data_IF_797113022225
#
_entry.id   IF_797113022225
#
_cell.length_a   1.000
_cell.length_b   1.000
_cell.length_c   1.000
_cell.angle_alpha   90.00
_cell.angle_beta   90.00
_cell.angle_gamma   90.00
#
_symmetry.space_group_name_H-M   'P 1'
#
loop_
_entity.id
_entity.type
_entity.pdbx_description
1 polymer ?
#
# COMPACT_ATOMS: atom_id res chain seq x y z
N UNK A 1 -0.39 -16.92 19.24
CA UNK A 1 0.32 -15.98 19.22
C UNK A 1 0.01 -15.47 20.65
N UNK A 2 0.43 -14.40 21.47
CA UNK A 2 0.17 -14.12 22.48
C UNK A 2 -0.27 -12.35 22.23
N UNK A 3 -1.62 -11.94 23.36
CA UNK A 3 -2.23 -10.61 22.69
C UNK A 3 -1.25 -9.78 22.54
N UNK A 4 -0.72 -9.61 23.42
CA UNK A 4 0.62 -8.38 23.38
C UNK A 4 1.25 -7.83 21.67
N UNK A 5 1.40 -8.98 21.00
CA UNK A 5 1.99 -9.11 19.83
C UNK A 5 0.95 -8.96 18.71
N UNK A 6 -0.39 -9.72 19.45
CA UNK A 6 -1.51 -9.62 18.28
C UNK A 6 -1.62 -8.33 18.13
N UNK A 7 -2.14 -7.35 19.11
CA UNK A 7 -2.24 -5.77 19.39
C UNK A 7 -1.48 -5.15 18.16
N UNK A 8 -0.14 -5.19 18.45
CA UNK A 8 1.03 -4.14 17.93
C UNK A 8 1.38 -4.96 16.21
N UNK A 9 0.53 -5.93 15.87
CA UNK A 9 0.69 -6.53 14.81
C UNK A 9 -0.54 -5.60 14.09
N UNK A 10 -1.60 -6.00 14.40
CA UNK A 10 -3.24 -5.04 14.13
C UNK A 10 -2.57 -3.44 14.24
N UNK A 11 -1.90 -2.76 15.31
CA UNK A 11 -1.64 -1.50 15.12
C UNK A 11 -1.10 -1.25 13.94
N UNK A 12 0.08 -2.10 13.24
CA UNK A 12 0.77 -2.13 12.15
C UNK A 12 0.33 -1.83 11.25
N UNK A 13 -0.67 -3.29 11.12
CA UNK A 13 -1.32 -2.66 10.02
C UNK A 13 -2.64 -2.16 9.43
N UNK A 14 -3.07 -1.70 10.87
CA UNK A 14 -4.25 -0.23 10.61
C UNK A 14 -3.23 0.87 10.18
N UNK A 15 -1.93 1.61 10.67
CA UNK A 15 -1.20 2.35 9.92
C UNK A 15 -0.66 1.89 9.00
N UNK A 16 -0.20 1.19 8.51
CA UNK A 16 0.19 1.03 7.01
C UNK A 16 -0.96 1.52 5.95
N UNK A 17 -2.15 0.95 6.24
CA UNK A 17 -3.04 1.14 5.51
C UNK A 17 -3.67 2.26 5.43
N UNK A 18 -3.48 2.66 6.49
CA UNK A 18 -4.17 4.30 6.83
C UNK A 18 -3.49 5.24 6.33
N UNK A 19 -1.88 5.34 5.64
CA UNK A 19 -0.93 6.13 5.32
C UNK A 19 -1.55 5.99 3.88
N UNK A 20 -1.22 5.21 3.30
CA UNK A 20 -2.24 4.83 1.87
C UNK A 20 -3.40 4.99 1.77
N UNK A 21 -4.33 5.31 2.51
CA UNK A 21 -5.59 5.63 2.18
C UNK A 21 -6.20 7.36 2.76
N UNK A 22 -4.71 7.59 3.21
CA UNK A 22 -4.87 9.24 3.41
C UNK A 22 -4.74 10.20 2.72
N UNK A 23 -4.43 9.43 1.32
CA UNK A 23 -4.38 10.60 0.19
C UNK A 23 -4.61 10.11 -1.21
N UNK A 24 -3.75 8.77 -1.55
CA UNK A 24 -3.66 8.35 -2.93
C UNK A 24 -5.08 8.56 -3.63
N UNK A 25 -6.42 8.28 -2.82
CA UNK A 25 -7.57 8.26 -3.84
C UNK A 25 -8.06 9.78 -4.10
N UNK A 26 -8.17 10.59 -2.95
CA UNK A 26 -8.38 11.83 -3.14
C UNK A 26 -7.14 12.58 -3.85
N UNK A 27 -6.18 12.32 -3.89
CA UNK A 27 -5.18 13.06 -4.38
C UNK A 27 -5.12 14.54 -5.52
N UNK A 28 -5.97 13.76 -7.05
CA UNK A 28 -6.69 14.04 -8.12
C UNK A 28 -7.41 15.38 -7.39
N UNK A 29 -8.13 15.43 -6.47
CA UNK A 29 -8.89 16.26 -6.26
C UNK A 29 -8.14 17.98 -5.81
N UNK A 30 -6.84 17.62 -5.05
CA UNK A 30 -6.18 18.96 -4.85
C UNK A 30 -4.62 18.83 -5.66
N UNK A 31 -4.36 18.07 -6.38
CA UNK A 31 -2.89 18.03 -7.41
C UNK A 31 -3.98 18.96 -8.37
N UNK A 32 -5.41 18.88 -9.01
CA UNK A 32 -6.10 19.48 -10.00
C UNK A 32 -5.98 20.96 -9.61
N UNK A 33 -6.58 21.07 -8.61
CA UNK A 33 -6.06 22.96 -7.59
C UNK A 33 -5.15 23.75 -8.14
N UNK A 34 -4.23 22.51 -7.93
CA UNK A 34 -2.82 23.39 -8.17
C UNK A 34 -1.94 23.49 -9.51
N UNK A 35 -2.72 23.17 -10.46
CA UNK A 35 -2.70 23.33 -11.81
C UNK A 35 -2.27 21.64 -12.34
N UNK A 36 -2.03 20.81 -11.75
CA UNK A 36 -1.32 19.39 -12.59
C UNK A 36 -2.45 19.00 -14.03
N UNK A 37 -1.54 19.13 -14.92
CA UNK A 37 -2.04 18.43 -16.22
C UNK A 37 -2.37 16.72 -15.92
N UNK A 38 -3.12 16.37 -17.69
CA UNK A 38 -3.26 14.76 -17.64
C UNK A 38 -1.60 14.24 -17.41
N UNK A 39 -1.08 14.96 -18.03
CA UNK A 39 0.63 13.83 -17.87
C UNK A 39 1.27 14.27 -16.33
N UNK A 40 0.89 15.11 -15.86
CA UNK A 40 1.21 15.19 -14.74
C UNK A 40 0.21 13.83 -13.40
N UNK A 41 -0.56 13.60 -14.07
CA UNK A 41 -1.58 12.95 -12.93
C UNK A 41 -0.72 11.24 -13.75
N UNK A 42 -0.24 11.16 -14.84
CA UNK A 42 -0.01 10.05 -15.77
C UNK A 42 1.39 9.80 -14.79
N UNK A 43 2.22 10.70 -14.33
CA UNK A 43 3.40 10.46 -13.34
C UNK A 43 3.17 10.15 -12.22
N UNK A 44 2.18 10.73 -11.62
CA UNK A 44 2.00 10.82 -10.13
C UNK A 44 1.45 9.38 -9.82
N UNK A 45 0.21 8.87 -10.43
CA UNK A 45 -0.23 7.43 -10.69
C UNK A 45 0.67 5.95 -11.05
N UNK A 46 2.11 6.99 -11.62
CA UNK A 46 3.15 6.01 -12.29
C UNK A 46 4.06 5.62 -11.57
N UNK A 47 4.80 6.12 -10.36
CA UNK A 47 5.13 6.34 -9.79
C UNK A 47 5.65 5.34 -8.37
N UNK A 48 3.79 4.76 -8.19
CA UNK A 48 3.70 3.64 -7.47
C UNK A 48 4.58 2.28 -7.99
N UNK A 49 3.51 1.59 -9.16
CA UNK A 49 4.08 0.92 -9.68
C UNK A 49 5.67 0.15 -10.26
N UNK A 50 6.06 1.85 -10.87
CA UNK A 50 7.94 1.25 -11.30
C UNK A 50 8.29 1.26 -9.75
N UNK A 51 8.24 2.07 -9.00
CA UNK A 51 8.66 2.00 -7.41
C UNK A 51 8.54 0.65 -7.10
N UNK A 52 7.33 -0.36 -7.13
CA UNK A 52 6.89 -1.98 -6.43
C UNK A 52 7.69 -2.45 -7.71
N UNK A 53 8.40 -2.29 -8.39
CA UNK A 53 9.06 -3.17 -9.88
C UNK A 53 10.28 -3.06 -9.07
N UNK A 54 11.29 -1.41 -8.27
CA UNK A 54 12.48 -1.11 -8.52
C UNK A 54 12.65 -1.48 -6.76
N UNK A 55 11.83 -0.73 -6.00
CA UNK A 55 12.64 -0.86 -4.78
C UNK A 55 12.65 -2.95 -3.67
N UNK A 56 11.73 -3.87 -4.19
CA UNK A 56 12.32 -5.05 -3.86
C UNK A 56 13.74 -5.38 -4.03
N UNK A 57 14.24 -5.07 -5.04
CA UNK A 57 15.30 -5.50 -5.45
C UNK A 57 16.66 -5.11 -4.68
N UNK A 58 16.43 -3.59 -4.03
CA UNK A 58 16.76 -3.02 -2.83
C UNK A 58 16.91 -3.29 -1.40
N UNK A 59 15.59 -3.74 -1.31
CA UNK A 59 14.93 -3.76 -0.27
C UNK A 59 14.84 -5.20 0.78
N UNK A 60 14.63 -6.02 -0.25
CA UNK A 60 14.41 -7.23 -0.65
C UNK A 60 15.61 -7.74 0.32
N UNK A 61 17.18 -7.42 -0.15
CA UNK A 61 18.22 -8.18 -0.13
C UNK A 61 18.99 -6.90 0.95
N UNK A 62 17.86 -6.03 1.66
CA UNK A 62 18.84 -5.45 2.94
C UNK A 62 17.75 -6.36 4.02
N UNK A 63 16.51 -6.58 3.54
CA UNK A 63 15.57 -7.10 5.26
C UNK A 63 15.81 -8.24 5.19
N UNK A 64 16.17 -9.26 3.87
CA UNK A 64 16.21 -10.29 4.31
C UNK A 64 17.29 -11.11 4.76
N UNK A 65 18.28 -10.36 4.77
CA UNK A 65 19.92 -10.60 5.04
C UNK A 65 20.83 -9.57 6.25
N UNK A 66 20.13 -8.49 6.00
CA UNK A 66 21.50 -7.65 6.51
C UNK A 66 20.95 -6.78 7.99
N UNK A 67 19.60 -6.76 8.28
CA UNK A 67 18.91 -6.15 9.19
C UNK A 67 17.67 -6.85 9.40
N UNK A 68 17.56 -6.83 10.77
CA UNK A 68 15.52 -7.38 11.57
C UNK A 68 14.70 -6.04 10.46
N UNK A 69 13.45 -7.27 10.14
CA UNK A 69 12.29 -6.83 9.51
C UNK A 69 11.97 -5.38 9.94
N UNK A 70 11.67 -5.16 11.39
CA UNK A 70 11.15 -4.34 12.22
C UNK A 70 12.21 -3.24 11.94
N UNK A 71 13.53 -3.38 11.83
CA UNK A 71 14.12 -2.07 11.78
C UNK A 71 14.49 -1.23 10.25
N UNK A 72 14.21 -2.20 9.23
CA UNK A 72 14.27 -2.05 7.93
C UNK A 72 12.61 -1.10 7.94
N UNK A 73 11.43 -1.55 8.61
CA UNK A 73 10.40 -0.98 7.88
C UNK A 73 10.16 0.22 8.56
N UNK A 74 10.62 0.73 9.90
CA UNK A 74 10.95 1.96 11.01
C UNK A 74 12.06 2.58 9.39
N UNK A 75 12.49 2.52 9.43
CA UNK A 75 13.58 3.28 8.49
C UNK A 75 13.09 3.66 7.06
N UNK A 76 11.99 2.80 6.57
CA UNK A 76 11.36 2.85 5.11
C UNK A 76 10.28 4.15 5.19
N UNK A 77 9.64 3.94 6.55
CA UNK A 77 8.45 5.03 7.04
C UNK A 77 9.18 6.59 7.05
N UNK A 78 10.17 6.61 8.11
CA UNK A 78 10.70 7.68 8.33
C UNK A 78 11.31 8.16 7.34
N UNK A 79 12.11 7.66 6.32
CA UNK A 79 12.35 8.02 5.18
C UNK A 79 11.00 8.88 3.88
N UNK A 80 10.34 7.65 3.42
CA UNK A 80 9.04 8.52 3.58
C UNK A 80 8.35 9.10 3.65
N UNK A 81 7.96 8.84 5.16
CA UNK A 81 7.37 9.66 5.77
C UNK A 81 7.73 11.14 5.78
N UNK A 82 9.20 11.39 5.68
CA UNK A 82 9.87 12.52 5.14
C UNK A 82 9.83 13.59 3.81
N UNK A 83 10.01 12.36 3.05
CA UNK A 83 9.53 12.44 1.15
C UNK A 83 7.91 13.16 1.20
N UNK A 84 6.83 12.46 1.68
CA UNK A 84 5.73 12.94 1.65
C UNK A 84 5.30 14.21 2.40
N UNK A 85 6.22 14.73 3.38
CA UNK A 85 6.13 15.57 4.55
C UNK A 85 6.83 17.38 3.41
N UNK A 86 8.14 17.12 2.65
CA UNK A 86 8.46 17.53 1.61
C UNK A 86 7.38 17.82 0.64
N UNK A 87 7.02 17.12 0.04
CA UNK A 87 5.62 16.91 -1.19
C UNK A 87 4.94 17.91 -0.54
N UNK A 88 4.38 17.57 0.48
CA UNK A 88 2.94 18.76 1.12
C UNK A 88 3.51 19.74 1.28
N UNK A 89 5.12 20.60 1.48
CA UNK A 89 5.13 21.60 1.76
C UNK A 89 6.01 22.30 0.07
N UNK A 90 6.23 21.57 -0.52
CA UNK A 90 6.63 22.15 -2.08
C UNK A 90 5.63 22.70 -2.38
N UNK A 91 4.48 21.85 -2.21
CA UNK A 91 2.67 22.36 -2.78
C UNK A 91 1.90 23.37 -2.42
N UNK A 92 2.86 24.20 -1.39
CA UNK A 92 2.19 25.36 -0.68
C UNK A 92 3.15 26.26 -1.09
N UNK A 93 3.94 26.08 -2.05
CA UNK A 93 5.00 27.12 -2.42
C UNK A 93 4.32 28.15 -3.32
N UNK A 94 4.82 29.43 -3.86
CA UNK A 94 4.40 30.12 -4.88
C UNK A 94 4.32 29.44 -5.77
N UNK A 95 4.97 28.57 -6.86
CA UNK A 95 5.30 28.28 -7.91
C UNK A 95 5.07 26.60 -7.28
N UNK A 96 4.44 25.49 -7.45
CA UNK A 96 4.28 24.36 -7.24
C UNK A 96 4.57 23.86 -8.28
N UNK A 97 5.87 22.93 -8.47
CA UNK A 97 6.23 22.22 -9.24
C UNK A 97 5.87 20.65 -9.61
N UNK A 98 4.88 20.57 -10.70
CA UNK A 98 4.59 19.03 -10.35
C UNK A 98 5.55 17.53 -10.74
N UNK A 99 6.63 18.16 -11.68
CA UNK A 99 7.69 17.25 -11.43
C UNK A 99 8.58 17.20 -10.09
N UNK A 100 8.72 18.15 -9.73
CA UNK A 100 9.23 18.07 -8.38
C UNK A 100 8.54 17.70 -7.20
N UNK A 101 7.16 17.85 -7.43
CA UNK A 101 5.99 17.00 -6.77
C UNK A 101 6.27 15.70 -6.80
N UNK A 102 5.96 14.94 -8.04
CA UNK A 102 6.48 13.82 -8.65
C UNK A 102 7.18 13.06 -7.92
N UNK A 103 8.68 14.12 -8.07
CA UNK A 103 10.00 13.18 -7.53
C UNK A 103 9.68 12.78 -6.16
N UNK A 104 8.92 13.71 -5.35
CA UNK A 104 8.65 13.53 -3.63
C UNK A 104 7.91 12.40 -3.63
N UNK A 105 6.98 12.24 -4.78
CA UNK A 105 6.04 11.31 -4.43
C UNK A 105 6.88 9.69 -5.06
N UNK A 106 7.90 9.99 -5.60
CA UNK A 106 8.47 8.36 -6.00
C UNK A 106 9.37 7.95 -5.44
N UNK A 107 9.98 8.80 -4.18
CA UNK A 107 10.76 8.91 -3.23
C UNK A 107 9.92 8.15 -2.42
N UNK A 108 8.84 8.81 -1.59
CA UNK A 108 8.16 8.26 -0.97
C UNK A 108 7.62 7.09 -1.14
N UNK A 109 6.85 6.39 -2.72
CA UNK A 109 6.85 5.23 -3.01
C UNK A 109 7.97 3.68 -2.95
N UNK A 110 9.21 4.83 -3.21
CA UNK A 110 10.05 3.70 -3.01
C UNK A 110 10.16 3.07 -1.92
N UNK A 111 10.04 4.41 -1.09
CA UNK A 111 9.90 3.63 0.53
C UNK A 111 8.74 2.68 0.99
N UNK A 112 7.48 3.06 0.43
CA UNK A 112 6.48 2.47 0.98
C UNK A 112 6.01 1.51 0.23
N UNK A 113 6.09 0.82 -1.08
CA UNK A 113 5.80 -0.32 -1.41
C UNK A 113 6.55 -1.42 -1.22
N UNK A 114 7.43 -1.68 -0.67
CA UNK A 114 8.76 -2.49 -0.12
C UNK A 114 8.00 -2.94 1.42
N UNK A 115 7.55 -1.78 2.08
CA UNK A 115 7.33 -2.09 3.43
C UNK A 115 5.73 -3.04 3.18
N UNK A 116 5.20 -2.97 2.14
CA UNK A 116 3.76 -3.84 2.03
C UNK A 116 3.99 -4.88 2.30
N UNK A 117 5.26 -5.52 1.86
CA UNK A 117 5.58 -7.11 1.92
C UNK A 117 6.35 -6.97 3.16
N UNK A 118 6.95 -6.21 3.79
CA UNK A 118 8.09 -6.43 5.49
C UNK A 118 6.98 -6.55 5.88
N UNK A 119 5.63 -5.71 6.46
CA UNK A 119 4.68 -6.12 7.37
C UNK A 119 3.85 -7.20 7.16
N UNK A 120 3.47 -7.65 5.81
CA UNK A 120 3.27 -9.09 5.77
C UNK A 120 4.25 -10.42 6.55
N UNK A 121 5.64 -10.42 5.93
CA UNK A 121 6.59 -11.18 6.70
C UNK A 121 7.04 -10.81 7.70
N UNK A 122 6.45 -10.05 8.97
CA UNK A 122 6.94 -9.48 9.97
C UNK A 122 5.49 -9.92 10.89
N UNK A 123 4.10 -10.18 10.08
CA UNK A 123 3.23 -11.01 10.41
C UNK A 123 2.89 -11.98 10.54
N UNK A 124 3.66 -12.62 9.59
CA UNK A 124 3.41 -14.13 9.04
C UNK A 124 4.91 -14.57 10.43
N UNK A 125 5.78 -14.23 10.27
CA UNK A 125 6.49 -15.14 11.62
C UNK A 125 6.18 -15.00 12.59
N UNK A 126 5.89 -13.88 13.00
CA UNK A 126 5.36 -13.94 14.50
C UNK A 126 4.02 -14.64 15.08
N UNK A 127 3.08 -15.62 14.24
CA UNK A 127 2.17 -16.20 13.76
C UNK A 127 2.41 -17.71 14.65
N UNK A 128 1.69 -18.14 15.57
CA UNK A 128 1.47 -19.55 15.57
C UNK A 128 0.69 -20.40 14.36
N UNK A 129 -0.43 -19.38 14.08
CA UNK A 129 -1.01 -20.43 13.37
C UNK A 129 -2.03 -19.06 12.20
N UNK A 130 -0.87 -18.90 10.87
CA UNK A 130 -0.85 -18.14 10.30
C UNK A 130 -2.50 -17.77 9.49
N UNK A 131 -2.54 -19.12 8.86
CA UNK A 131 -4.26 -19.46 8.02
C UNK A 131 -4.80 -18.66 8.86
N UNK A 132 -5.59 -18.99 10.33
CA UNK A 132 -5.98 -18.56 11.67
C UNK A 132 -6.02 -16.97 11.67
N UNK A 133 -4.65 -16.73 12.09
CA UNK A 133 -4.46 -15.49 12.38
C UNK A 133 -4.30 -14.11 11.76
N UNK A 134 -3.57 -14.77 10.40
CA UNK A 134 -3.12 -13.83 9.17
C UNK A 134 -4.42 -12.82 8.53
N UNK A 135 -5.61 -13.38 8.43
CA UNK A 135 -6.52 -12.95 8.54
C UNK A 135 -7.51 -11.55 9.54
N UNK A 136 -6.89 -12.35 10.14
CA UNK A 136 -7.35 -11.39 11.79
C UNK A 136 -6.71 -10.00 11.67
N UNK A 137 -5.74 -9.68 11.49
CA UNK A 137 -4.56 -9.11 11.57
C UNK A 137 -4.77 -8.32 10.20
N UNK A 138 -5.31 -8.71 9.15
CA UNK A 138 -5.20 -8.05 7.66
C UNK A 138 -6.02 -7.49 7.47
N UNK A 139 -7.31 -7.71 8.07
CA UNK A 139 -8.10 -6.65 8.32
C UNK A 139 -8.08 -5.55 9.11
N UNK A 140 -7.39 -4.95 9.65
CA UNK A 140 -6.86 -3.73 10.43
C UNK A 140 -6.78 -2.60 9.47
N UNK A 141 -6.11 -3.22 8.45
CA UNK A 141 -5.51 -2.64 7.56
C UNK A 141 -6.87 -2.04 6.56
N UNK A 142 -8.19 -2.94 6.12
CA UNK A 142 -8.96 -1.88 5.57
C UNK A 142 -9.46 -1.02 6.41
N UNK A 143 -9.38 -1.60 7.73
CA UNK A 143 -10.43 -0.19 8.67
C UNK A 143 -9.29 0.78 8.88
N UNK A 144 -8.02 0.44 8.72
CA UNK A 144 -7.40 2.20 8.57
C UNK A 144 -7.55 2.84 7.23
N UNK A 145 -7.62 2.42 6.15
CA UNK A 145 -8.18 2.61 4.76
C UNK A 145 -9.52 3.80 4.99
N UNK A 146 -10.49 2.88 5.83
CA UNK A 146 -11.44 3.15 5.87
C UNK A 146 -11.41 4.56 6.56
N UNK A 147 -11.01 4.42 7.64
CA UNK A 147 -10.77 5.40 8.66
C UNK A 147 -10.37 7.03 8.01
N UNK A 148 -8.69 6.64 7.50
CA UNK A 148 -8.03 7.38 6.73
C UNK A 148 -9.08 8.36 5.77
N UNK A 149 -10.00 7.66 4.95
CA UNK A 149 -11.31 8.54 4.17
C UNK A 149 -12.01 9.31 5.19
N UNK A 150 -12.24 8.40 5.93
CA UNK A 150 -13.18 8.96 6.95
C UNK A 150 -12.58 10.76 7.98
N UNK A 151 -11.76 10.77 8.43
CA UNK A 151 -11.13 11.57 8.73
C UNK A 151 -10.80 12.81 8.29
N UNK A 152 -10.16 12.35 6.73
CA UNK A 152 -10.23 13.36 5.68
C UNK A 152 -11.58 13.99 5.16
N UNK A 153 -12.73 13.14 4.96
CA UNK A 153 -14.18 14.03 4.57
C UNK A 153 -14.94 14.85 5.94
N UNK A 154 -14.33 14.24 6.65
CA UNK A 154 -15.43 14.98 8.20
C UNK A 154 -14.47 15.98 8.55
N UNK A 155 -13.10 16.13 7.75
CA UNK A 155 -12.64 17.21 8.42
C UNK A 155 -12.16 18.20 7.12
N UNK A 156 -12.94 17.98 6.03
CA UNK A 156 -12.84 18.50 5.00
C UNK A 156 -11.88 18.81 4.30
N UNK A 157 -10.75 17.78 4.19
CA UNK A 157 -9.56 17.79 3.86
C UNK A 157 -9.62 16.86 2.42
N UNK A 158 -10.42 16.21 2.11
CA UNK A 158 -10.46 15.64 0.59
C UNK A 158 -9.94 16.24 -0.40
N UNK A 159 -9.60 17.74 0.04
CA UNK A 159 -9.27 18.36 -1.56
C UNK A 159 -8.10 19.69 -0.93
N UNK A 160 -7.21 18.68 0.32
CA UNK A 160 -6.38 19.95 1.06
C UNK A 160 -5.38 19.58 0.83
N UNK A 161 -4.08 20.49 0.46
CA UNK A 161 -2.59 19.65 1.04
C UNK A 161 -2.42 19.01 2.62
N UNK A 162 -3.78 18.72 3.04
CA UNK A 162 -3.34 18.29 5.01
C UNK A 162 -3.37 16.83 4.55
N UNK A 163 -4.07 16.49 3.51
CA UNK A 163 -4.46 15.11 3.57
C UNK A 163 -3.03 14.48 3.45
N UNK A 164 -1.75 14.85 2.48
CA UNK A 164 -0.29 14.62 2.09
C UNK A 164 0.33 14.86 3.30
N UNK A 165 0.04 15.94 4.43
CA UNK A 165 0.63 16.22 5.41
C UNK A 165 0.19 14.82 6.90
N UNK A 166 -0.72 14.82 6.88
CA UNK A 166 -1.90 13.60 8.00
C UNK A 166 -0.69 12.33 7.32
N UNK A 167 -0.80 12.06 5.67
CA UNK A 167 -0.38 10.41 5.28
C UNK A 167 1.40 10.68 6.17
N UNK A 168 1.77 11.76 5.80
CA UNK A 168 3.52 11.50 5.68
C UNK A 168 3.23 11.67 7.66
N UNK A 169 2.72 12.14 8.20
CA UNK A 169 3.03 12.52 9.79
C UNK A 169 2.89 10.84 10.03
N UNK A 170 1.30 10.29 9.61
CA UNK A 170 1.13 9.03 10.09
C UNK A 170 2.12 8.33 9.43
N UNK A 171 3.03 8.03 8.73
CA UNK A 171 4.44 7.63 7.98
C UNK A 171 5.25 7.50 8.91
N UNK A 172 5.44 8.74 9.29
CA UNK A 172 6.85 9.43 10.51
C UNK A 172 6.35 8.44 11.97
N UNK A 173 5.13 8.52 12.04
CA UNK A 173 4.45 8.14 13.25
C UNK A 173 5.10 6.08 13.33
N UNK A 174 4.29 5.68 12.22
CA UNK A 174 4.83 4.16 11.95
C UNK A 174 5.88 3.92 12.11
N UNK A 175 6.78 4.31 11.62
CA UNK A 175 8.58 4.65 11.53
C UNK A 175 9.10 4.61 12.95
N UNK A 176 8.83 5.51 13.96
CA UNK A 176 9.07 5.50 15.42
C UNK A 176 8.27 3.94 15.41
N UNK A 177 7.24 3.81 15.48
CA UNK A 177 6.14 2.42 16.08
C UNK A 177 7.15 1.42 15.99
N UNK A 178 7.47 1.07 14.33
CA UNK A 178 7.92 -0.34 13.92
C UNK A 178 9.40 -0.68 14.85
N UNK A 179 10.09 0.21 15.35
CA UNK A 179 11.55 -0.16 16.41
C UNK A 179 10.65 -1.05 18.08
N UNK A 180 9.50 -0.54 18.25
CA UNK A 180 8.34 -1.30 18.92
C UNK A 180 7.87 -3.03 18.69
N UNK A 181 7.57 -3.02 17.50
CA UNK A 181 7.50 -4.22 16.96
C UNK A 181 8.37 -5.70 17.44
N UNK A 182 7.74 -6.66 17.41
CA UNK A 182 8.70 -8.11 17.94
C UNK A 182 9.67 -8.12 16.82
N UNK A 183 10.89 -8.67 17.24
CA UNK A 183 12.03 -8.30 16.82
C UNK A 183 11.70 -9.70 15.82
N UNK A 184 12.10 -9.85 14.70
CA UNK A 184 11.94 -10.23 13.38
C UNK A 184 13.15 -10.37 12.53
N UNK A 185 13.71 -11.57 12.68
CA UNK A 185 15.67 -11.34 11.89
C UNK A 185 15.35 -11.83 10.46
N UNK A 186 16.46 -11.52 9.93
CA UNK A 186 16.85 -11.27 8.36
C UNK A 186 16.45 -13.00 8.22
N UNK A 187 15.09 -13.59 7.34
CA UNK A 187 14.83 -14.64 6.87
C UNK A 187 16.22 -15.79 6.06
N UNK A 188 16.61 -14.67 5.29
CA UNK A 188 18.00 -15.20 4.87
C UNK A 188 19.10 -15.02 5.61
N UNK A 189 19.31 -14.62 6.27
CA UNK A 189 20.79 -14.61 7.19
C UNK A 189 21.78 -15.77 7.12
N UNK A 190 23.01 -15.30 6.33
CA UNK A 190 23.77 -16.59 6.36
C UNK A 190 24.12 -17.21 4.65
N UNK A 191 22.91 -17.03 4.21
CA UNK A 191 22.49 -17.81 3.15
C UNK A 191 23.07 -17.01 1.84
N UNK A 192 23.84 -17.91 0.77
CA UNK A 192 24.57 -17.16 -0.57
C UNK A 192 23.08 -17.34 -1.36
N UNK A 193 23.00 -16.52 -2.42
CA UNK A 193 21.91 -15.90 -3.05
C UNK A 193 22.67 -15.41 -4.36
N UNK A 194 22.85 -16.20 -5.73
CA UNK A 194 23.35 -15.84 -7.03
C UNK A 194 22.22 -14.77 -7.29
N UNK A 195 22.59 -13.84 -8.43
CA UNK A 195 22.42 -12.40 -8.76
C UNK A 195 20.46 -13.16 -9.67
N UNK A 196 20.67 -14.37 -9.87
CA UNK A 196 19.56 -14.93 -10.58
C UNK A 196 18.53 -14.79 -9.75
N UNK A 197 18.47 -15.58 -8.48
CA UNK A 197 17.84 -15.52 -7.08
C UNK A 197 16.83 -13.94 -6.98
N UNK A 198 18.05 -12.77 -6.66
CA UNK A 198 17.40 -11.81 -6.49
C UNK A 198 16.55 -11.15 -7.59
N UNK A 199 16.82 -11.28 -8.15
CA UNK A 199 16.34 -10.50 -9.73
C UNK A 199 15.04 -12.08 -10.69
N UNK A 200 14.99 -12.72 -9.09
CA UNK A 200 13.38 -13.59 -9.32
C UNK A 200 13.64 -14.73 -10.68
N UNK A 201 14.76 -14.28 -11.66
CA UNK A 201 15.00 -15.26 -13.05
C UNK A 201 14.40 -16.64 -13.02
N UNK A 202 14.47 -17.09 -11.79
CA UNK A 202 14.09 -18.37 -11.73
C UNK A 202 12.15 -18.69 -11.76
N UNK A 203 11.37 -17.94 -11.05
CA UNK A 203 10.10 -17.44 -11.52
C UNK A 203 9.91 -17.48 -13.11
N UNK A 204 10.59 -17.40 -13.86
CA UNK A 204 9.89 -16.99 -15.36
C UNK A 204 9.77 -18.61 -16.07
N UNK A 205 10.21 -19.55 -15.38
CA UNK A 205 9.80 -20.84 -15.59
C UNK A 205 8.38 -20.98 -15.18
N UNK A 206 7.24 -20.21 -15.01
CA UNK A 206 6.05 -20.46 -14.19
C UNK A 206 5.25 -19.69 -15.05
N UNK A 207 5.97 -19.21 -16.37
CA UNK A 207 5.43 -18.30 -17.38
C UNK A 207 5.12 -19.71 -18.42
N UNK A 208 5.92 -20.49 -18.44
CA UNK A 208 5.61 -22.36 -19.56
C UNK A 208 4.27 -23.58 -18.43
N UNK A 209 3.77 -22.20 -17.63
CA UNK A 209 2.23 -22.82 -17.35
C UNK A 209 1.29 -22.30 -17.68
N UNK A 210 0.49 -22.97 -18.48
CA UNK A 210 -1.08 -22.23 -18.95
C UNK A 210 -1.73 -21.78 -18.30
N UNK A 211 -2.17 -22.10 -17.03
CA UNK A 211 -2.74 -21.44 -16.12
C UNK A 211 -2.09 -20.26 -15.15
N UNK A 212 -0.61 -20.24 -15.45
CA UNK A 212 0.09 -19.21 -14.36
C UNK A 212 0.08 -18.23 -15.36
N UNK A 213 0.08 -18.08 -17.14
CA UNK A 213 0.39 -17.51 -18.03
C UNK A 213 -1.26 -16.63 -17.83
N UNK A 214 -2.25 -17.47 -18.07
CA UNK A 214 -3.91 -16.75 -18.01
C UNK A 214 -3.91 -15.96 -16.84
N UNK A 215 -3.85 -16.66 -15.55
CA UNK A 215 -3.79 -15.37 -14.23
C UNK A 215 -2.99 -14.35 -14.39
N UNK A 216 -1.69 -14.22 -15.37
CA UNK A 216 -0.88 -12.84 -15.34
C UNK A 216 -1.16 -12.37 -16.13
N UNK A 217 -1.86 -12.66 -17.32
CA UNK A 217 -2.57 -11.73 -17.98
C UNK A 217 -3.88 -11.09 -17.92
N UNK A 218 -4.49 -12.04 -16.85
CA UNK A 218 -6.21 -11.41 -16.91
C UNK A 218 -5.38 -10.61 -15.42
N UNK A 219 -4.44 -10.69 -14.69
CA UNK A 219 -4.26 -9.78 -13.73
C UNK A 219 -3.43 -8.15 -14.19
N UNK A 220 -2.68 -8.49 -15.68
CA UNK A 220 -2.55 -7.41 -16.20
C UNK A 220 -3.62 -6.17 -16.62
N UNK A 221 -4.79 -7.13 -17.18
CA UNK A 221 -5.63 -6.45 -17.74
C UNK A 221 -7.00 -5.75 -16.75
N UNK A 222 -7.03 -6.46 -15.78
CA UNK A 222 -7.44 -5.58 -14.47
C UNK A 222 -7.27 -4.66 -14.18
N UNK A 223 -5.51 -4.56 -14.15
CA UNK A 223 -5.06 -3.42 -13.36
C UNK A 223 -4.95 -1.80 -14.48
N UNK A 224 -5.63 -1.77 -15.35
CA UNK A 224 -6.36 -1.03 -16.35
C UNK A 224 -6.56 -0.29 -15.74
N UNK A 225 -8.23 -1.12 -15.65
CA UNK A 225 -9.46 -0.25 -15.26
C UNK A 225 -9.40 0.23 -13.49
N UNK A 226 -8.64 -0.37 -13.13
CA UNK A 226 -7.92 -0.13 -11.54
C UNK A 226 -7.14 1.27 -11.46
N UNK A 227 -6.24 1.24 -12.80
CA UNK A 227 -5.41 3.03 -12.61
C UNK A 227 -6.49 3.92 -13.18
N UNK A 228 -7.63 3.71 -13.83
CA UNK A 228 -8.56 4.43 -14.09
C UNK A 228 -9.43 5.12 -12.89
N UNK A 229 -10.00 4.28 -12.24
CA UNK A 229 -10.61 4.28 -10.98
C UNK A 229 -9.81 5.31 -9.76
N UNK A 230 -8.63 4.87 -9.94
CA UNK A 230 -8.00 6.02 -8.81
C UNK A 230 -7.64 7.16 -9.30
N UNK A 231 -7.62 7.36 -10.61
CA UNK A 231 -7.43 8.82 -10.75
C UNK A 231 -9.17 9.58 -11.48
N UNK A 232 -9.74 8.43 -11.51
CA UNK A 232 -11.32 9.35 -12.01
C UNK A 232 -12.56 9.57 -11.29
N UNK A 233 -12.42 8.21 -10.18
CA UNK A 233 -13.68 8.13 -9.11
C UNK A 233 -13.63 9.04 -8.28
N UNK A 234 -12.65 9.69 -7.75
CA UNK A 234 -13.05 11.08 -6.68
C UNK A 234 -13.45 12.25 -6.94
N UNK A 235 -13.20 12.47 -8.41
CA UNK A 235 -13.56 13.68 -9.16
C UNK A 235 -15.13 13.42 -9.76
N UNK A 236 -15.57 12.25 -9.73
CA UNK A 236 -16.88 11.66 -10.06
C UNK A 236 -17.83 12.18 -8.51
N UNK A 237 -17.50 11.26 -8.08
CA UNK A 237 -18.04 11.46 -6.97
C UNK A 237 -18.25 13.15 -5.99
N UNK A 238 -16.89 13.67 -6.33
CA UNK A 238 -16.99 15.23 -6.00
C UNK A 238 -18.00 16.44 -6.72
N UNK A 239 -18.24 15.53 -7.98
CA UNK A 239 -19.35 16.40 -9.10
C UNK A 239 -20.25 16.03 -8.93
N UNK A 240 -20.74 15.05 -8.00
CA UNK A 240 -22.09 14.34 -7.71
C UNK A 240 -22.37 15.25 -6.22
N UNK A 241 -21.43 16.33 -5.94
CA UNK A 241 -21.75 16.77 -4.29
C UNK A 241 -21.65 16.19 -3.44
N UNK A 242 -21.14 14.70 -3.30
CA UNK A 242 -21.58 13.92 -2.85
C UNK A 242 -19.45 13.70 -1.36
N UNK A 243 -19.04 13.21 -0.36
CA UNK A 243 -17.92 13.23 -0.07
C UNK A 243 -17.26 12.48 -0.37
N UNK A 244 -15.66 12.28 -0.87
CA UNK A 244 -15.00 11.62 -2.17
C UNK A 244 -14.72 10.34 -1.63
N UNK A 245 -14.01 10.67 -0.10
CA UNK A 245 -13.27 9.87 0.61
C UNK A 245 -13.87 9.14 1.77
N UNK A 246 -15.12 9.43 1.67
CA UNK A 246 -16.68 8.77 2.75
C UNK A 246 -17.04 7.72 1.71
N UNK A 247 -17.49 8.36 0.78
CA UNK A 247 -18.21 7.66 -0.47
C UNK A 247 -17.19 6.57 -1.15
N UNK A 248 -16.56 6.78 -0.87
CA UNK A 248 -15.76 5.29 -1.64
C UNK A 248 -15.07 4.55 -0.74
N UNK A 249 -15.19 5.04 0.47
CA UNK A 249 -14.71 4.19 1.74
C UNK A 249 -15.80 2.85 1.92
N UNK A 250 -17.07 3.16 1.02
CA UNK A 250 -18.26 2.04 1.35
C UNK A 250 -17.80 0.40 0.69
N UNK A 251 -16.93 0.88 -0.70
CA UNK A 251 -16.11 -0.17 -1.40
C UNK A 251 -15.47 -1.01 -0.30
N UNK A 252 -14.76 -0.20 0.74
CA UNK A 252 -13.35 -1.10 1.44
C UNK A 252 -14.77 -1.62 2.50
N UNK A 253 -15.62 -0.88 3.03
CA UNK A 253 -16.74 -2.14 3.85
C UNK A 253 -16.97 -3.52 3.19
N UNK A 254 -17.74 -3.23 1.73
CA UNK A 254 -17.94 -4.62 1.29
C UNK A 254 -16.72 -5.40 1.19
N UNK A 255 -15.78 -5.06 1.02
CA UNK A 255 -14.56 -5.82 1.23
C UNK A 255 -14.39 -6.55 2.42
N UNK A 256 -14.45 -5.63 3.68
CA UNK A 256 -14.31 -6.55 4.59
C UNK A 256 -15.65 -8.03 4.74
N UNK A 257 -16.72 -7.00 4.62
CA UNK A 257 -18.23 -8.43 4.66
C UNK A 257 -17.55 -9.71 3.56
N UNK A 258 -16.49 -9.06 2.51
CA UNK A 258 -16.30 -10.27 1.46
C UNK A 258 -15.28 -10.95 1.72
N UNK A 259 -14.33 -10.23 2.83
CA UNK A 259 -13.08 -11.31 3.26
C UNK A 259 -13.60 -12.32 4.62
N UNK A 260 -14.45 -11.64 5.46
CA UNK A 260 -14.73 -12.52 6.18
C UNK A 260 -16.23 -14.00 5.94
N UNK A 261 -17.01 -14.55 4.95
CA UNK A 261 -17.66 -14.93 4.07
C UNK A 261 -16.39 -16.04 3.05
N UNK A 262 -15.23 -15.19 2.64
CA UNK A 262 -14.72 -15.72 1.55
C UNK A 262 -14.22 -17.04 2.12
N UNK A 263 -14.12 -17.69 3.57
CA UNK A 263 -13.51 -19.08 3.43
C UNK A 263 -14.36 -20.17 3.28
N UNK A 264 -15.94 -19.76 3.24
CA UNK A 264 -17.12 -20.60 2.89
C UNK A 264 -17.31 -20.55 1.25
N UNK A 265 -16.78 -19.37 0.82
CA UNK A 265 -17.16 -19.60 -0.84
C UNK A 265 -15.84 -20.53 -1.62
N UNK A 266 -15.07 -20.11 -0.79
CA UNK A 266 -13.46 -20.67 -1.33
C UNK A 266 -13.67 -22.80 -0.89
N UNK A 267 -14.29 -22.82 0.39
CA UNK A 267 -14.31 -24.71 0.03
C UNK A 267 -15.52 -24.63 -0.92
N UNK A 268 -16.39 -24.03 -1.39
CA UNK A 268 -17.55 -24.47 -2.50
C UNK A 268 -17.38 -24.17 -3.83
N UNK A 269 -16.59 -23.25 -4.22
CA UNK A 269 -16.16 -23.03 -5.64
C UNK A 269 -14.89 -22.89 -5.65
N UNK A 270 -13.82 -23.15 -4.78
CA UNK A 270 -12.34 -23.43 -5.12
C UNK A 270 -11.79 -21.83 -6.06
N UNK A 271 -10.66 -22.10 -6.04
CA UNK A 271 -9.85 -20.51 -6.54
C UNK A 271 -10.58 -20.12 -7.91
N UNK A 272 -10.50 -21.37 -8.91
CA UNK A 272 -10.80 -20.92 -10.19
C UNK A 272 -12.33 -20.18 -10.31
N UNK A 273 -13.50 -20.89 -9.41
CA UNK A 273 -14.65 -20.09 -9.69
C UNK A 273 -14.54 -18.84 -8.97
N UNK A 274 -13.92 -18.83 -8.02
CA UNK A 274 -13.90 -17.54 -6.93
C UNK A 274 -13.23 -16.47 -7.87
N UNK A 275 -11.82 -16.69 -8.59
CA UNK A 275 -11.13 -15.51 -9.44
C UNK A 275 -12.09 -14.99 -10.42
N UNK A 276 -12.70 -15.77 -10.95
CA UNK A 276 -14.15 -15.51 -12.06
C UNK A 276 -15.02 -14.53 -12.00
N UNK A 277 -15.35 -14.74 -10.42
CA UNK A 277 -16.29 -13.90 -9.59
C UNK A 277 -16.32 -12.82 -9.45
N UNK A 278 -14.78 -12.74 -9.06
CA UNK A 278 -13.95 -11.46 -9.01
C UNK A 278 -13.69 -10.77 -9.61
N UNK A 279 -13.22 -11.34 -10.54
CA UNK A 279 -12.85 -10.27 -11.83
C UNK A 279 -13.89 -9.33 -12.25
#
# INVERSE_FOLDING_TARGET
>A
MGLSVTIRLSVMMFVQFFIWGAWYVTAPLYLGKIGFTGADFGWTYSVGPIAAIISPFFVGMIADRLFATEKVLGVLHLLGGGAMLMAASKMQGADPSATTINLMFFAHMLCYFPTLALTNTLALHNMTNPEKEFPLIRVFGTIGWILAGWVLSWQGWDSSVRMFALAGWAAVGMGVYSFFLPHTPPPGAGKQVTAREILGLDALVLFKRPAFMIFMVSSFLICIPLAFYYQMAARTVEQANLLPAFTMSWGQVSEIFFMVVMPIFFLRLGVKWMLLVGM
#
